data_IF_946642866627
#
_entry.id   IF_946642866627
#
_cell.length_a   1.000
_cell.length_b   1.000
_cell.length_c   1.000
_cell.angle_alpha   90.00
_cell.angle_beta   90.00
_cell.angle_gamma   90.00
#
_symmetry.space_group_name_H-M   'P 1'
#
loop_
_entity.id
_entity.type
_entity.pdbx_description
1 polymer ?
#
# COMPACT_ATOMS: atom_id res chain seq x y z
N UNK A 1 65.52 -76.65 -15.85
CA UNK A 1 66.06 -74.94 -16.36
C UNK A 1 65.25 -74.22 -17.74
N UNK A 2 64.16 -75.22 -18.28
CA UNK A 2 63.56 -74.21 -19.61
C UNK A 2 62.01 -73.58 -18.38
N UNK A 3 61.61 -73.63 -17.78
CA UNK A 3 60.65 -73.57 -17.15
C UNK A 3 60.42 -72.38 -16.58
N UNK A 4 61.76 -71.81 -15.75
CA UNK A 4 61.70 -70.63 -15.31
C UNK A 4 62.40 -69.24 -15.79
N UNK A 5 62.57 -69.47 -17.16
CA UNK A 5 62.85 -69.13 -18.08
C UNK A 5 61.56 -67.90 -18.78
N UNK A 6 60.46 -68.63 -18.79
CA UNK A 6 59.05 -68.68 -19.34
C UNK A 6 58.11 -67.69 -18.62
N UNK A 7 58.61 -67.82 -16.91
CA UNK A 7 57.54 -67.06 -15.91
C UNK A 7 58.08 -65.63 -16.06
N UNK A 8 59.44 -65.05 -16.33
CA UNK A 8 60.07 -63.99 -16.46
C UNK A 8 59.88 -63.00 -17.52
N UNK A 9 59.47 -63.85 -18.93
CA UNK A 9 58.82 -63.43 -19.97
C UNK A 9 57.90 -62.31 -20.08
N UNK A 10 56.63 -63.19 -18.67
CA UNK A 10 55.38 -62.80 -18.97
C UNK A 10 54.41 -61.82 -18.04
N UNK A 11 55.38 -60.69 -17.24
CA UNK A 11 55.13 -59.69 -16.53
C UNK A 11 55.66 -58.04 -16.80
N UNK A 12 56.01 -58.04 -17.85
CA UNK A 12 56.56 -56.67 -18.11
C UNK A 12 55.44 -56.58 -19.60
N UNK A 13 54.40 -56.56 -19.28
CA UNK A 13 53.11 -55.77 -20.24
C UNK A 13 53.22 -54.58 -19.49
N UNK A 14 53.74 -53.19 -20.36
CA UNK A 14 53.27 -52.03 -19.96
C UNK A 14 52.07 -52.03 -20.18
N UNK A 15 51.62 -50.73 -19.48
CA UNK A 15 50.08 -50.48 -19.35
C UNK A 15 49.78 -49.60 -21.04
N UNK A 16 48.67 -50.56 -21.14
CA UNK A 16 47.93 -49.99 -22.37
C UNK A 16 47.70 -48.73 -22.41
N UNK A 17 47.54 -48.00 -23.34
CA UNK A 17 46.99 -46.61 -23.27
C UNK A 17 45.38 -46.67 -22.51
N UNK A 18 44.72 -47.40 -23.12
CA UNK A 18 43.53 -47.74 -23.03
C UNK A 18 43.28 -47.83 -21.25
N UNK A 19 44.22 -48.38 -20.39
CA UNK A 19 43.97 -48.79 -18.88
C UNK A 19 44.52 -47.32 -18.31
N UNK A 20 45.74 -46.39 -18.88
CA UNK A 20 45.49 -45.40 -18.43
C UNK A 20 44.54 -44.56 -18.24
N UNK A 21 44.04 -44.37 -19.63
CA UNK A 21 42.68 -43.66 -19.78
C UNK A 21 41.51 -43.79 -18.81
N UNK A 22 40.99 -44.99 -18.56
CA UNK A 22 40.28 -45.23 -17.65
C UNK A 22 40.40 -44.99 -16.08
N UNK A 23 41.97 -45.60 -15.88
CA UNK A 23 42.29 -45.54 -14.65
C UNK A 23 42.36 -43.46 -14.06
N UNK A 24 42.91 -42.77 -15.07
CA UNK A 24 42.46 -41.36 -14.75
C UNK A 24 41.27 -41.15 -14.83
N UNK A 25 40.21 -41.41 -15.85
CA UNK A 25 38.73 -41.19 -15.47
C UNK A 25 38.15 -41.69 -14.32
N UNK A 26 38.36 -42.98 -14.01
CA UNK A 26 37.66 -43.69 -12.67
C UNK A 26 38.76 -42.48 -11.24
N UNK A 27 39.80 -42.29 -11.51
CA UNK A 27 40.55 -41.27 -10.37
C UNK A 27 40.12 -40.12 -10.51
N UNK A 28 39.37 -39.54 -11.05
CA UNK A 28 38.45 -37.65 -11.53
C UNK A 28 37.46 -37.88 -10.90
N UNK A 29 36.85 -39.26 -11.55
CA UNK A 29 35.23 -39.28 -10.84
C UNK A 29 35.08 -39.19 -9.14
N UNK A 30 36.41 -40.39 -8.85
CA UNK A 30 36.48 -40.41 -6.99
C UNK A 30 36.96 -38.97 -6.51
N UNK A 31 37.95 -38.44 -7.12
CA UNK A 31 38.34 -37.32 -7.16
C UNK A 31 37.45 -36.07 -6.67
N UNK A 32 36.90 -36.12 -7.47
CA UNK A 32 35.68 -35.06 -7.95
C UNK A 32 34.70 -35.57 -6.70
N UNK A 33 34.40 -36.39 -7.05
CA UNK A 33 33.30 -37.15 -5.82
C UNK A 33 33.65 -36.31 -4.34
N UNK A 34 35.04 -36.42 -3.97
CA UNK A 34 35.32 -36.34 -2.46
C UNK A 34 36.17 -34.72 -2.41
N UNK A 35 36.10 -34.34 -3.46
CA UNK A 35 36.15 -32.62 -3.15
C UNK A 35 34.81 -32.57 -3.14
N UNK A 36 33.58 -32.48 -3.76
CA UNK A 36 31.97 -32.45 -3.06
C UNK A 36 32.20 -32.85 -1.76
N UNK A 37 32.42 -33.79 -1.49
CA UNK A 37 31.76 -34.13 -0.18
C UNK A 37 32.50 -33.16 1.16
N UNK A 38 33.60 -32.99 0.93
CA UNK A 38 34.65 -31.81 1.55
C UNK A 38 33.98 -30.33 1.96
N UNK A 39 33.58 -30.05 0.73
CA UNK A 39 32.86 -28.61 0.11
C UNK A 39 31.95 -28.80 0.94
N UNK A 40 31.17 -29.83 0.74
CA UNK A 40 29.26 -30.03 1.38
C UNK A 40 29.61 -30.16 3.52
N UNK A 41 30.98 -30.47 4.03
CA UNK A 41 31.29 -30.65 5.29
C UNK A 41 31.44 -29.12 5.53
N UNK A 42 31.98 -28.65 4.64
CA UNK A 42 32.34 -27.29 4.89
C UNK A 42 31.58 -26.25 5.59
N UNK A 43 30.81 -26.25 4.11
CA UNK A 43 29.37 -25.12 4.54
C UNK A 43 28.40 -26.15 5.72
N UNK A 44 28.09 -26.91 5.81
CA UNK A 44 27.55 -27.31 7.10
C UNK A 44 28.53 -27.22 8.57
N UNK A 45 29.67 -26.80 8.39
CA UNK A 45 30.03 -26.26 9.61
C UNK A 45 30.04 -25.44 9.87
N UNK A 46 30.42 -24.53 8.84
CA UNK A 46 30.46 -22.92 8.27
C UNK A 46 29.14 -22.91 9.16
N UNK A 47 27.72 -23.08 8.81
CA UNK A 47 26.23 -22.77 8.39
C UNK A 47 26.28 -23.23 10.09
N UNK A 48 26.75 -24.82 10.90
CA UNK A 48 26.57 -25.00 12.03
C UNK A 48 27.28 -24.05 13.02
N UNK A 49 28.15 -23.13 12.99
CA UNK A 49 29.08 -22.22 13.73
C UNK A 49 28.05 -20.98 13.79
N UNK A 50 27.84 -20.36 12.51
CA UNK A 50 26.79 -19.18 12.10
C UNK A 50 25.74 -19.25 12.96
N UNK A 51 24.72 -20.13 12.91
CA UNK A 51 23.85 -20.94 13.78
C UNK A 51 24.04 -21.00 15.43
N UNK A 52 25.05 -21.13 16.13
CA UNK A 52 25.56 -21.14 17.73
C UNK A 52 25.55 -19.36 17.82
N UNK A 53 26.24 -18.54 16.71
CA UNK A 53 26.42 -17.19 16.94
C UNK A 53 25.27 -16.51 16.71
N UNK A 54 24.19 -16.85 15.94
CA UNK A 54 22.40 -16.24 15.88
C UNK A 54 22.12 -16.59 16.99
N UNK A 55 22.23 -17.45 17.94
CA UNK A 55 21.52 -18.28 19.03
C UNK A 55 21.85 -17.50 20.07
N UNK A 56 23.31 -17.82 20.34
CA UNK A 56 23.89 -16.69 21.10
C UNK A 56 23.54 -15.26 21.00
N UNK A 57 23.07 -14.66 19.54
CA UNK A 57 22.43 -13.26 19.50
C UNK A 57 21.68 -12.86 19.96
N UNK A 58 20.61 -13.96 19.38
CA UNK A 58 18.66 -13.94 19.70
C UNK A 58 18.81 -14.08 21.87
N UNK A 59 19.94 -15.27 22.36
CA UNK A 59 19.56 -15.06 23.54
C UNK A 59 20.12 -13.26 24.52
N UNK A 60 21.33 -12.72 24.09
CA UNK A 60 21.52 -11.16 24.23
C UNK A 60 20.52 -10.52 24.25
N UNK A 61 19.60 -10.36 23.11
CA UNK A 61 18.70 -9.69 22.69
C UNK A 61 17.32 -9.64 23.77
N UNK A 62 17.38 -11.28 23.76
CA UNK A 62 16.12 -11.43 24.77
C UNK A 62 16.50 -11.17 26.73
N UNK A 63 17.83 -10.98 26.97
CA UNK A 63 18.43 -10.71 28.17
C UNK A 63 18.26 -8.96 28.19
N UNK A 64 19.18 -8.26 27.25
CA UNK A 64 18.52 -6.79 26.70
C UNK A 64 17.12 -6.40 27.28
N UNK A 65 16.04 -7.09 26.69
CA UNK A 65 14.90 -6.97 26.30
C UNK A 65 14.14 -7.12 27.94
N UNK A 66 14.86 -8.05 28.64
CA UNK A 66 14.29 -8.23 30.11
C UNK A 66 15.01 -6.88 31.41
N UNK A 67 16.37 -6.26 30.48
CA UNK A 67 16.81 -5.55 31.21
C UNK A 67 16.52 -3.85 31.41
N UNK A 68 15.32 -3.58 30.72
CA UNK A 68 14.17 -2.40 30.73
C UNK A 68 13.53 -2.34 31.67
N UNK A 69 13.76 -1.00 32.31
CA UNK A 69 13.70 -0.32 32.93
C UNK A 69 12.06 -0.16 33.52
N UNK A 70 11.40 0.59 32.36
CA UNK A 70 10.26 0.57 31.85
C UNK A 70 10.27 -0.73 31.33
N UNK A 71 8.79 -1.62 30.94
CA UNK A 71 8.37 -2.49 30.22
C UNK A 71 7.55 -1.51 29.05
N UNK A 72 6.97 -0.47 29.30
CA UNK A 72 6.26 0.30 27.91
C UNK A 72 7.29 0.82 27.03
N UNK A 73 8.78 0.82 27.25
CA UNK A 73 9.73 1.47 26.52
C UNK A 73 10.24 0.57 24.97
N UNK A 74 10.02 -0.90 25.86
CA UNK A 74 10.45 -1.85 24.46
C UNK A 74 9.39 -1.52 23.94
N UNK A 75 10.11 -1.50 22.49
CA UNK A 75 9.49 -1.65 21.10
C UNK A 75 10.04 -2.45 20.14
N UNK A 76 9.28 -2.80 19.27
CA UNK A 76 9.56 -4.10 18.10
C UNK A 76 10.39 -2.45 16.93
N UNK A 77 11.63 -3.89 16.80
CA UNK A 77 12.45 -3.29 15.39
C UNK A 77 13.17 -4.46 14.77
N UNK A 78 13.63 -3.58 13.53
CA UNK A 78 13.97 -4.58 12.39
C UNK A 78 15.27 -3.77 12.18
N UNK A 79 16.72 -5.25 11.77
CA UNK A 79 17.97 -4.56 11.38
C UNK A 79 17.89 -5.14 9.73
N UNK A 80 17.18 -5.33 9.10
CA UNK A 80 17.00 -5.55 7.95
C UNK A 80 16.94 -4.26 7.02
N UNK A 81 17.73 -4.13 6.26
CA UNK A 81 17.30 -2.22 5.31
C UNK A 81 16.36 -2.97 4.18
N UNK A 82 15.94 -3.91 3.89
CA UNK A 82 14.69 -4.12 2.59
C UNK A 82 13.77 -3.11 3.76
N UNK A 83 13.46 -3.72 4.91
CA UNK A 83 12.44 -3.45 5.24
C UNK A 83 11.88 -1.92 6.37
N UNK A 84 13.54 -1.45 6.53
CA UNK A 84 12.58 -0.17 7.40
C UNK A 84 13.13 1.30 6.88
N UNK A 85 12.39 1.33 5.36
CA UNK A 85 11.97 2.16 4.72
C UNK A 85 12.35 3.92 4.93
N UNK A 86 14.06 4.19 5.36
CA UNK A 86 14.84 5.09 5.72
C UNK A 86 14.32 6.18 7.06
N UNK A 87 13.67 5.52 8.04
CA UNK A 87 13.52 6.20 8.83
C UNK A 87 15.08 6.30 10.05
N UNK A 88 14.80 7.62 10.38
CA UNK A 88 16.44 7.91 10.66
C UNK A 88 17.08 7.09 12.26
N UNK A 89 18.40 7.25 11.97
CA UNK A 89 18.69 5.56 12.94
C UNK A 89 19.66 6.58 13.86
N UNK A 90 19.17 7.66 14.66
CA UNK A 90 20.01 8.51 15.41
C UNK A 90 19.96 8.23 16.81
N UNK A 91 20.88 6.89 17.16
CA UNK A 91 22.56 7.44 18.43
C UNK A 91 23.01 6.20 17.86
N UNK A 92 24.35 6.13 17.30
CA UNK A 92 25.11 5.24 17.55
C UNK A 92 25.71 4.92 18.79
N UNK A 93 25.33 5.86 20.05
CA UNK A 93 25.74 5.68 21.49
C UNK A 93 24.60 5.35 22.50
N UNK A 94 23.67 4.93 22.08
CA UNK A 94 22.75 4.51 23.15
C UNK A 94 23.08 3.09 23.80
N UNK A 95 23.31 2.72 24.72
CA UNK A 95 23.52 0.92 24.90
C UNK A 95 22.00 0.37 25.11
N UNK A 96 21.43 1.08 24.89
CA UNK A 96 19.79 0.03 24.88
C UNK A 96 18.62 0.19 23.56
N UNK A 97 19.74 0.32 22.24
CA UNK A 97 19.35 0.53 21.03
C UNK A 97 20.31 -0.27 20.03
N UNK A 98 20.78 -1.49 19.60
CA UNK A 98 21.68 -2.07 18.59
C UNK A 98 20.71 -2.14 17.63
N UNK A 99 20.82 -0.81 16.69
CA UNK A 99 20.05 -0.96 15.22
C UNK A 99 20.90 -0.56 13.88
N UNK A 100 21.55 -1.86 13.72
CA UNK A 100 22.48 -2.21 12.90
C UNK A 100 22.58 -3.46 12.41
N UNK A 101 23.14 -4.26 11.02
CA UNK A 101 23.56 -5.14 11.07
C UNK A 101 24.95 -5.54 11.79
N UNK A 102 24.82 -6.88 12.37
CA UNK A 102 25.46 -7.07 13.65
C UNK A 102 26.68 -8.04 12.40
N UNK A 103 27.93 -7.61 12.28
CA UNK A 103 29.24 -8.65 11.83
C UNK A 103 29.77 -8.97 12.73
N UNK A 104 29.79 -10.61 12.62
CA UNK A 104 30.57 -11.56 13.57
C UNK A 104 31.29 -12.37 12.81
N UNK A 105 32.71 -12.30 13.04
CA UNK A 105 33.58 -13.21 11.65
C UNK A 105 33.38 -13.01 10.15
N UNK A 106 32.96 -11.71 9.98
CA UNK A 106 32.72 -11.57 7.96
C UNK A 106 31.06 -12.41 8.40
N UNK A 107 31.08 -12.95 8.87
CA UNK A 107 29.49 -12.97 8.86
C UNK A 107 28.28 -11.82 8.88
N UNK A 108 27.28 -11.59 8.46
CA UNK A 108 26.25 -10.47 8.79
C UNK A 108 24.85 -11.06 9.07
N UNK A 109 24.36 -10.41 10.01
CA UNK A 109 23.15 -11.11 10.88
C UNK A 109 22.74 -9.99 10.82
N UNK A 110 21.00 -10.50 10.66
CA UNK A 110 19.82 -9.21 10.75
C UNK A 110 19.25 -9.97 12.24
N UNK A 111 19.20 -9.07 12.95
CA UNK A 111 18.00 -9.07 13.92
C UNK A 111 16.77 -8.81 13.89
N UNK A 112 15.67 -8.86 14.10
CA UNK A 112 14.14 -8.55 14.11
C UNK A 112 13.43 -8.86 15.96
N UNK A 113 13.53 -7.56 16.40
CA UNK A 113 12.52 -7.53 17.30
C UNK A 113 11.10 -7.06 17.48
N UNK A 114 10.08 -8.48 17.52
CA UNK A 114 8.50 -8.29 17.87
C UNK A 114 8.11 -8.26 19.02
N UNK A 115 7.78 -6.70 19.75
CA UNK A 115 7.10 -6.74 21.06
C UNK A 115 5.69 -6.48 20.92
N UNK A 116 4.71 -7.10 21.68
CA UNK A 116 3.49 -7.31 21.89
C UNK A 116 3.04 -6.97 23.10
N UNK A 117 1.82 -6.46 23.37
CA UNK A 117 1.26 -6.48 24.74
C UNK A 117 0.56 -7.92 24.90
N UNK A 118 0.06 -8.47 26.10
CA UNK A 118 0.01 -9.63 26.00
C UNK A 118 -1.03 -9.89 27.45
N UNK A 119 -2.55 -10.58 27.39
CA UNK A 119 -2.83 -10.35 29.19
C UNK A 119 -2.77 -11.84 29.36
N UNK A 120 -2.62 -12.71 28.92
CA UNK A 120 -2.14 -14.17 29.16
C UNK A 120 -0.77 -14.42 28.21
N UNK A 121 0.06 -14.88 28.47
CA UNK A 121 1.22 -15.60 27.79
C UNK A 121 0.49 -16.61 26.99
N UNK A 122 -0.41 -17.54 26.52
CA UNK A 122 -1.21 -18.03 25.54
C UNK A 122 -2.02 -17.30 24.88
N UNK A 123 -2.57 -16.02 25.07
CA UNK A 123 -3.41 -15.53 24.21
C UNK A 123 -2.30 -13.75 24.02
N UNK A 124 -2.67 -13.82 22.10
CA UNK A 124 -2.18 -12.41 21.64
C UNK A 124 -2.75 -11.17 21.71
N UNK A 125 -2.89 -10.16 22.06
CA UNK A 125 -3.29 -8.68 22.24
C UNK A 125 -3.03 -8.23 21.25
N UNK A 126 -3.34 -8.57 20.44
CA UNK A 126 -3.44 -7.16 18.90
C UNK A 126 -3.98 -6.30 19.04
N UNK A 127 -3.01 -4.90 18.98
CA UNK A 127 -3.29 -3.65 19.29
C UNK A 127 -4.17 -3.20 18.01
N UNK A 128 -5.72 -2.91 18.53
CA UNK A 128 -6.54 -2.95 17.62
C UNK A 128 -8.09 -3.86 17.09
N UNK A 129 -7.64 -5.41 17.56
CA UNK A 129 -8.42 -6.45 17.43
C UNK A 129 -8.45 -7.17 19.24
N UNK A 130 -8.17 -5.81 20.14
CA UNK A 130 -9.13 -6.49 21.63
C UNK A 130 -10.10 -6.05 22.28
N UNK A 131 -10.88 -7.23 22.63
CA UNK A 131 -11.74 -6.31 23.63
C UNK A 131 -11.35 -5.53 24.82
N UNK A 132 -12.42 -4.44 24.57
CA UNK A 132 -12.78 -3.55 25.77
C UNK A 132 -12.64 -4.39 27.17
N UNK A 133 -11.84 -4.11 28.42
CA UNK A 133 -11.60 -4.32 29.36
C UNK A 133 -10.61 -5.94 29.46
N UNK A 134 -10.00 -6.09 28.73
CA UNK A 134 -8.92 -6.79 28.70
C UNK A 134 -7.57 -5.66 29.39
N UNK A 135 -7.14 -6.08 30.57
CA UNK A 135 -6.05 -5.83 31.16
C UNK A 135 -4.36 -5.73 30.50
N UNK A 136 -3.96 -4.88 29.96
CA UNK A 136 -2.43 -5.00 29.68
C UNK A 136 -1.59 -5.56 30.73
N UNK A 137 -0.72 -6.95 30.68
CA UNK A 137 -0.25 -7.69 31.73
C UNK A 137 1.02 -7.99 31.91
N UNK A 138 1.83 -8.61 30.43
CA UNK A 138 2.58 -8.97 30.04
C UNK A 138 3.26 -8.42 28.56
N UNK A 139 4.36 -8.16 28.40
CA UNK A 139 5.05 -7.77 26.74
C UNK A 139 5.40 -9.31 26.38
N UNK A 140 5.13 -9.78 25.42
CA UNK A 140 5.85 -11.01 24.65
C UNK A 140 6.66 -10.46 23.66
N UNK A 141 7.96 -11.05 23.52
CA UNK A 141 9.05 -10.56 22.87
C UNK A 141 9.00 -11.78 22.06
N UNK A 142 9.39 -11.58 20.81
CA UNK A 142 9.80 -12.68 19.54
C UNK A 142 11.03 -12.08 18.95
N UNK A 143 12.19 -12.53 19.25
CA UNK A 143 13.60 -12.07 18.47
C UNK A 143 14.07 -13.32 17.24
N UNK A 144 13.78 -13.30 16.11
CA UNK A 144 14.47 -13.33 14.86
C UNK A 144 15.54 -13.05 14.58
N UNK A 145 16.70 -14.28 14.21
CA UNK A 145 17.79 -13.62 13.65
C UNK A 145 18.04 -14.21 12.45
N UNK A 146 18.39 -13.71 11.20
CA UNK A 146 18.62 -14.54 9.93
C UNK A 146 20.57 -14.17 10.02
N UNK A 147 21.25 -14.40 8.74
CA UNK A 147 22.40 -14.00 8.56
C UNK A 147 22.55 -14.21 7.15
N UNK A 148 23.49 -13.49 6.37
CA UNK A 148 23.54 -13.54 4.82
C UNK A 148 24.20 -14.89 4.62
N UNK A 149 23.26 -15.46 3.41
CA UNK A 149 23.73 -16.76 2.93
C UNK A 149 23.13 -18.00 3.64
N UNK A 150 22.16 -17.65 4.50
CA UNK A 150 21.19 -18.63 5.32
C UNK A 150 20.48 -19.25 4.11
N UNK A 151 20.41 -20.41 4.09
CA UNK A 151 20.23 -21.63 3.64
C UNK A 151 19.04 -21.79 2.78
N UNK A 152 18.25 -21.30 1.87
CA UNK A 152 16.70 -22.00 1.75
C UNK A 152 16.10 -22.86 1.72
N UNK A 153 15.14 -24.15 2.00
CA UNK A 153 14.13 -22.81 2.65
C UNK A 153 14.32 -22.79 4.45
N UNK A 154 15.08 -23.21 5.40
CA UNK A 154 15.40 -22.77 6.17
C UNK A 154 14.54 -21.77 7.42
N UNK A 155 14.06 -22.09 8.58
CA UNK A 155 13.59 -21.29 9.54
C UNK A 155 14.91 -20.29 10.44
N UNK A 156 14.74 -19.18 10.42
CA UNK A 156 15.34 -18.33 11.19
C UNK A 156 15.62 -19.41 12.79
N UNK A 157 16.75 -18.77 13.39
CA UNK A 157 17.05 -18.91 14.70
C UNK A 157 16.01 -17.84 15.74
N UNK A 158 14.76 -18.45 16.05
CA UNK A 158 13.83 -17.78 17.09
C UNK A 158 13.78 -18.03 18.42
N UNK A 159 13.82 -17.21 19.02
CA UNK A 159 13.96 -16.85 20.94
C UNK A 159 12.73 -16.38 21.55
N UNK A 160 12.20 -16.79 22.41
CA UNK A 160 10.64 -15.99 22.73
C UNK A 160 10.68 -16.18 24.31
N UNK A 161 10.25 -14.84 24.59
CA UNK A 161 10.04 -14.51 26.35
C UNK A 161 8.96 -13.63 26.51
N UNK A 162 8.09 -14.05 27.65
CA UNK A 162 7.03 -13.15 27.93
C UNK A 162 7.84 -12.16 29.45
N UNK A 163 8.09 -11.03 29.42
CA UNK A 163 8.03 -9.88 30.45
C UNK A 163 7.47 -9.35 31.14
N UNK A 164 7.25 -9.44 32.64
CA UNK A 164 6.58 -9.32 33.32
C UNK A 164 6.76 -8.02 34.18
N UNK A 165 6.25 -6.87 34.27
CA UNK A 165 6.40 -5.49 34.23
C UNK A 165 6.84 -5.42 35.89
N UNK A 166 8.38 -4.91 36.11
CA UNK A 166 8.65 -4.63 37.94
C UNK A 166 7.86 -4.32 38.90
N UNK A 167 6.85 -3.08 38.11
CA UNK A 167 5.73 -2.73 38.55
C UNK A 167 4.33 -3.15 37.98
N UNK A 168 3.01 -2.73 38.78
CA UNK A 168 1.58 -2.62 38.08
C UNK A 168 1.79 -1.78 36.78
N UNK A 169 1.76 -2.33 35.48
CA UNK A 169 1.11 -1.24 34.54
C UNK A 169 0.26 -0.57 34.75
N UNK A 170 -0.50 -0.95 35.26
CA UNK A 170 -2.02 0.07 35.16
C UNK A 170 -2.31 0.42 36.58
N UNK A 171 -1.79 1.47 37.22
CA UNK A 171 -2.42 2.43 38.36
C UNK A 171 -4.03 1.68 38.28
N UNK A 172 -4.57 1.08 39.14
CA UNK A 172 -6.10 1.01 39.29
C UNK A 172 -6.91 1.89 39.14
N UNK A 173 -6.13 2.93 39.60
CA UNK A 173 -7.06 4.77 39.35
C UNK A 173 -6.83 5.08 38.14
N UNK A 174 -5.92 4.55 36.87
CA UNK A 174 -6.03 5.00 35.86
C UNK A 174 -6.27 3.66 34.06
N UNK A 175 -6.37 4.12 33.29
CA UNK A 175 -6.76 3.30 32.26
C UNK A 175 -5.42 3.27 31.22
N UNK A 176 -5.38 2.24 30.49
CA UNK A 176 -4.79 2.68 28.93
C UNK A 176 -5.38 2.45 28.02
N UNK A 177 -5.06 3.13 27.03
CA UNK A 177 -5.37 3.36 25.68
C UNK A 177 -4.34 2.95 24.39
N UNK A 178 -4.86 1.92 23.73
CA UNK A 178 -4.15 2.00 22.53
C UNK A 178 -4.79 2.45 21.16
N UNK A 179 -3.43 2.98 20.87
CA UNK A 179 -3.86 3.03 19.15
C UNK A 179 -3.03 2.48 18.08
N UNK A 180 -3.94 1.98 17.24
CA UNK A 180 -3.56 1.25 16.00
C UNK A 180 -3.40 2.38 14.88
N UNK A 181 -3.27 2.21 13.98
CA UNK A 181 -2.45 2.61 12.83
C UNK A 181 -2.10 1.80 12.00
N UNK A 182 -2.73 1.51 10.66
CA UNK A 182 -2.99 0.12 9.48
C UNK A 182 -2.93 0.83 8.38
N UNK A 183 -2.40 0.56 7.55
CA UNK A 183 -2.11 0.76 5.98
C UNK A 183 -3.41 0.03 4.87
N UNK A 184 -3.77 0.57 3.55
CA UNK A 184 -4.69 -0.02 3.40
C UNK A 184 -4.43 -1.34 3.36
N UNK A 185 -3.84 -2.08 3.00
CA UNK A 185 -3.66 -3.98 3.06
C UNK A 185 -3.81 -4.26 4.82
N UNK A 186 -3.71 -3.31 5.54
CA UNK A 186 -4.14 -3.75 7.00
C UNK A 186 -2.67 -4.51 7.67
N UNK A 187 -1.49 -3.77 7.18
CA UNK A 187 -0.12 -3.96 7.99
C UNK A 187 0.26 -3.19 8.87
N UNK A 188 1.19 -2.58 10.09
CA UNK A 188 1.11 -1.60 10.75
C UNK A 188 2.01 -0.26 9.75
N UNK A 189 1.83 0.71 10.39
CA UNK A 189 2.34 1.69 10.05
C UNK A 189 2.44 2.65 10.99
N UNK A 190 4.15 3.17 10.94
CA UNK A 190 5.25 3.36 11.57
C UNK A 190 5.20 4.75 11.93
N UNK A 191 5.81 5.58 12.97
CA UNK A 191 6.02 6.42 13.07
C UNK A 191 4.93 8.05 13.14
N UNK A 192 3.85 7.38 13.31
CA UNK A 192 2.93 8.39 13.58
C UNK A 192 2.55 8.26 15.09
N UNK A 193 2.63 10.09 15.43
CA UNK A 193 1.91 10.21 17.00
C UNK A 193 0.88 10.38 16.96
N UNK A 194 0.66 10.14 17.23
CA UNK A 194 -1.30 10.52 17.73
C UNK A 194 -1.29 11.69 18.75
N UNK A 195 -2.33 12.25 18.42
CA UNK A 195 -2.87 13.74 19.18
C UNK A 195 -3.94 13.01 19.93
N UNK A 196 -3.59 13.64 21.52
CA UNK A 196 -5.06 12.88 22.41
C UNK A 196 -5.27 14.26 23.33
N UNK A 197 -6.69 14.73 23.11
CA UNK A 197 -7.45 15.33 23.56
C UNK A 197 -8.84 14.78 24.36
N UNK A 198 -8.91 15.71 25.52
CA UNK A 198 -8.18 16.70 25.92
C UNK A 198 -6.37 15.92 26.87
N UNK A 199 -6.01 16.54 27.60
CA UNK A 199 -4.32 16.02 27.70
C UNK A 199 -4.64 14.75 28.52
N UNK A 200 -4.40 13.51 28.16
CA UNK A 200 -4.55 12.35 29.12
C UNK A 200 -3.37 12.31 30.28
N UNK A 201 -2.52 13.24 30.38
CA UNK A 201 -1.20 13.05 31.11
C UNK A 201 -0.19 12.58 30.93
N UNK A 202 -0.47 11.72 29.54
CA UNK A 202 1.24 10.57 28.95
C UNK A 202 1.22 11.41 27.64
N UNK A 203 2.33 11.22 27.16
CA UNK A 203 2.67 11.83 26.19
C UNK A 203 2.51 10.40 25.27
N UNK A 204 2.13 10.72 23.97
CA UNK A 204 1.67 9.53 22.88
C UNK A 204 3.46 9.22 22.08
N UNK A 205 3.84 8.11 22.50
CA UNK A 205 4.60 7.92 21.39
C UNK A 205 3.83 7.70 20.06
N UNK A 206 5.19 7.64 19.04
CA UNK A 206 5.02 7.40 17.77
C UNK A 206 4.80 5.76 17.42
N UNK A 207 3.75 5.36 16.66
CA UNK A 207 3.43 4.26 15.95
C UNK A 207 4.66 3.12 16.01
N UNK A 208 5.09 2.18 16.56
CA UNK A 208 5.57 1.03 16.45
C UNK A 208 5.52 -0.07 14.71
N UNK A 209 6.73 -0.70 14.21
CA UNK A 209 6.30 -1.47 13.00
C UNK A 209 5.32 -2.42 12.73
N UNK A 210 4.28 -2.25 14.01
CA UNK A 210 2.93 -3.13 14.28
C UNK A 210 1.92 -2.28 14.11
N UNK A 211 2.16 -0.59 14.01
CA UNK A 211 1.04 0.52 13.95
C UNK A 211 0.69 0.89 15.17
N UNK A 212 1.33 0.63 16.22
CA UNK A 212 0.55 0.33 17.63
C UNK A 212 1.64 1.97 18.60
N UNK A 213 0.77 2.95 19.06
CA UNK A 213 1.07 3.66 20.06
C UNK A 213 0.37 3.23 21.72
N UNK A 214 0.55 3.12 22.34
CA UNK A 214 0.30 2.42 23.92
C UNK A 214 0.79 3.69 24.89
N UNK A 215 -0.22 4.05 24.99
CA UNK A 215 -0.55 5.48 25.97
C UNK A 215 -0.88 4.36 27.91
N UNK A 216 -0.14 4.30 28.48
CA UNK A 216 -0.32 3.53 29.26
C UNK A 216 -0.52 4.71 31.63
N UNK A 217 -1.62 4.45 32.35
CA UNK A 217 -1.43 5.36 33.20
C UNK A 217 -2.32 6.66 32.43
N UNK A 218 -3.63 6.67 31.81
CA UNK A 218 -4.52 7.62 31.40
C UNK A 218 -4.79 8.17 32.32
N UNK A 219 -5.00 9.57 32.33
CA UNK A 219 -6.11 9.63 33.18
C UNK A 219 -7.79 9.46 33.03
N UNK A 220 -8.38 8.69 33.50
CA UNK A 220 -9.75 8.10 33.26
C UNK A 220 -10.74 9.18 32.76
N UNK A 221 -11.00 9.47 31.06
CA UNK A 221 -11.91 10.36 30.40
C UNK A 221 -12.08 9.89 29.80
N UNK A 222 -13.17 10.67 28.91
CA UNK A 222 -13.38 10.60 27.49
C UNK A 222 -12.45 11.63 26.41
N UNK A 223 -11.78 11.03 25.39
CA UNK A 223 -10.63 11.85 24.44
C UNK A 223 -11.06 11.78 22.87
N UNK A 224 -10.69 12.28 22.70
CA UNK A 224 -10.80 12.98 21.06
C UNK A 224 -9.30 12.21 20.49
N UNK A 225 -9.20 11.35 19.58
CA UNK A 225 -7.54 10.93 18.86
C UNK A 225 -7.79 11.81 17.57
N UNK A 226 -6.13 12.16 17.12
CA UNK A 226 -6.16 13.06 15.87
C UNK A 226 -5.26 12.34 15.15
N UNK A 227 -4.66 12.11 14.22
CA UNK A 227 -3.85 11.86 13.55
C UNK A 227 -3.43 12.78 12.42
N UNK A 228 -2.09 12.80 12.28
CA UNK A 228 -1.42 13.68 11.33
C UNK A 228 -0.14 13.38 10.89
N UNK A 229 0.27 12.98 9.10
CA UNK A 229 1.38 12.48 9.10
C UNK A 229 1.39 13.11 7.13
N UNK A 230 2.44 14.43 6.86
CA UNK A 230 2.11 14.71 5.78
C UNK A 230 2.26 13.56 4.34
N UNK A 231 1.56 13.60 3.50
CA UNK A 231 0.97 13.04 2.57
C UNK A 231 0.79 11.21 2.45
N UNK A 232 -0.23 11.38 4.10
CA UNK A 232 -1.11 10.44 4.28
C UNK A 232 -2.47 10.37 4.29
N UNK A 233 -3.27 10.02 4.29
CA UNK A 233 -4.79 9.58 3.72
C UNK A 233 -5.14 8.80 4.49
N UNK A 234 -6.50 8.82 5.32
CA UNK A 234 -7.54 7.92 5.22
C UNK A 234 -8.09 7.11 4.51
N UNK A 235 -9.05 6.26 4.52
CA UNK A 235 -10.09 5.95 3.74
C UNK A 235 -11.01 6.81 3.33
N UNK A 236 -11.43 7.73 3.87
CA UNK A 236 -12.29 8.78 3.69
C UNK A 236 -11.76 10.12 2.73
N UNK A 237 -10.10 9.71 2.75
CA UNK A 237 -9.75 11.00 1.56
C UNK A 237 -9.33 12.17 2.88
N UNK A 238 -9.49 11.69 4.36
CA UNK A 238 -9.49 13.06 5.46
C UNK A 238 -7.56 12.58 5.43
N UNK A 239 -7.37 13.86 5.63
CA UNK A 239 -5.65 13.78 5.96
C UNK A 239 -4.87 14.00 7.26
N UNK A 240 -5.88 14.53 8.30
CA UNK A 240 -6.84 14.30 9.82
C UNK A 240 -7.65 13.51 10.36
N UNK A 241 -7.57 12.61 10.44
CA UNK A 241 -8.29 11.62 11.10
C UNK A 241 -8.64 11.81 12.51
N UNK A 242 -9.92 11.56 12.94
CA UNK A 242 -9.99 11.79 14.44
C UNK A 242 -11.18 10.89 14.65
N UNK A 243 -10.88 10.36 16.10
CA UNK A 243 -12.05 9.66 16.57
C UNK A 243 -12.40 10.25 17.78
N UNK A 244 -13.62 10.65 18.05
CA UNK A 244 -13.98 11.31 19.21
C UNK A 244 -14.71 10.32 19.95
N UNK A 245 -15.20 10.63 21.71
CA UNK A 245 -16.33 10.03 22.47
C UNK A 245 -15.20 8.66 22.43
N UNK A 246 -13.85 8.82 22.80
CA UNK A 246 -12.91 7.54 23.13
C UNK A 246 -12.77 7.27 24.77
N UNK A 247 -13.81 6.54 25.19
CA UNK A 247 -13.80 6.81 26.94
C UNK A 247 -12.63 5.55 27.23
N UNK A 248 -11.88 5.80 28.44
CA UNK A 248 -10.80 5.35 29.33
C UNK A 248 -11.20 5.17 30.38
N UNK A 249 -11.25 4.24 30.90
CA UNK A 249 -11.99 4.13 32.51
C UNK A 249 -10.78 3.27 33.59
N UNK A 250 -10.71 3.72 34.95
CA UNK A 250 -10.01 3.42 35.75
C UNK A 250 -9.90 1.51 35.94
N UNK A 251 -8.58 1.14 35.53
CA UNK A 251 -7.98 0.16 35.53
C UNK A 251 -8.63 -1.20 34.25
N UNK A 252 -8.92 -0.36 33.00
CA UNK A 252 -9.88 -0.70 31.59
C UNK A 252 -8.60 -0.12 30.68
N UNK A 253 -8.38 -1.07 29.60
CA UNK A 253 -7.73 -1.26 28.57
C UNK A 253 -8.82 -0.97 27.35
N UNK A 254 -8.88 0.58 26.64
CA UNK A 254 -9.30 0.98 25.19
C UNK A 254 -8.31 0.65 24.37
N UNK A 255 -9.15 0.35 23.00
CA UNK A 255 -8.21 0.78 21.67
C UNK A 255 -9.16 1.32 20.47
N UNK A 256 -8.55 2.16 19.89
CA UNK A 256 -8.69 2.24 18.42
C UNK A 256 -8.16 2.28 17.62
N UNK A 257 -8.34 1.97 16.35
CA UNK A 257 -7.97 1.95 14.92
C UNK A 257 -8.42 3.01 14.26
N UNK A 258 -7.41 3.21 13.57
CA UNK A 258 -7.50 3.58 12.27
C UNK A 258 -6.53 3.02 10.84
N UNK A 259 -7.56 3.46 9.89
CA UNK A 259 -7.11 3.32 9.04
C UNK A 259 -6.49 4.54 7.79
N UNK A 260 -4.81 4.97 8.27
CA UNK A 260 -4.26 5.51 7.18
C UNK A 260 -2.73 5.23 6.55
N UNK A 261 -2.46 5.70 5.33
CA UNK A 261 -1.36 5.34 4.86
C UNK A 261 -1.12 6.36 3.71
N UNK A 262 -0.16 6.16 3.22
CA UNK A 262 0.74 7.11 2.35
C UNK A 262 -0.30 7.11 0.87
N UNK A 263 -0.57 8.26 0.50
CA UNK A 263 -1.35 8.34 -0.09
C UNK A 263 -0.93 8.24 -1.72
N UNK A 264 -1.37 7.50 -2.33
CA UNK A 264 -1.01 7.34 -4.17
C UNK A 264 -1.28 8.62 -4.97
N UNK A 265 -0.44 9.04 -5.93
CA UNK A 265 -0.41 10.05 -6.82
C UNK A 265 -1.00 9.81 -7.90
N UNK A 266 -2.62 10.14 -8.31
CA UNK A 266 -2.64 9.76 -10.00
C UNK A 266 -2.92 10.85 -10.54
N UNK A 267 -2.43 11.15 -11.90
CA UNK A 267 -2.27 12.16 -12.71
C UNK A 267 -3.23 11.79 -13.70
N UNK A 268 -4.43 12.51 -13.63
CA UNK A 268 -5.28 12.17 -14.86
C UNK A 268 -5.65 13.43 -16.06
N UNK A 269 -5.58 12.64 -17.06
CA UNK A 269 -5.33 12.36 -18.18
C UNK A 269 -6.34 13.02 -19.19
N UNK A 270 -7.06 13.61 -20.03
CA UNK A 270 -8.05 14.14 -20.55
C UNK A 270 -7.69 14.20 -22.23
N UNK A 271 -8.53 13.98 -23.01
CA UNK A 271 -8.57 13.60 -24.64
C UNK A 271 -8.28 15.30 -24.95
N UNK A 272 -9.15 16.10 -24.54
CA UNK A 272 -9.30 17.28 -24.92
C UNK A 272 -9.40 18.57 -23.34
N UNK A 273 -9.50 19.84 -24.04
CA UNK A 273 -9.07 20.92 -22.85
C UNK A 273 -10.38 20.82 -21.80
N UNK A 274 -10.15 20.59 -20.48
CA UNK A 274 -11.08 20.78 -19.31
C UNK A 274 -11.15 22.66 -18.61
N UNK A 275 -12.11 22.83 -18.26
CA UNK A 275 -12.39 23.81 -17.40
C UNK A 275 -11.58 23.46 -15.97
N UNK A 276 -11.21 24.69 -14.89
CA UNK A 276 -10.98 24.51 -13.83
C UNK A 276 -11.77 23.87 -12.46
N UNK A 277 -12.79 23.75 -13.18
CA UNK A 277 -14.46 23.31 -12.37
C UNK A 277 -15.03 22.10 -12.59
N UNK A 278 -13.94 21.38 -13.51
CA UNK A 278 -13.58 20.37 -13.80
C UNK A 278 -13.90 19.08 -12.90
N UNK A 279 -14.59 18.30 -12.39
CA UNK A 279 -14.83 17.06 -11.21
C UNK A 279 -13.71 15.71 -11.96
N UNK A 280 -13.73 15.35 -11.06
CA UNK A 280 -13.61 13.18 -11.65
C UNK A 280 -14.50 12.81 -9.89
N UNK A 281 -15.23 11.79 -10.29
CA UNK A 281 -15.45 10.93 -9.55
C UNK A 281 -14.42 9.70 -9.07
N UNK A 282 -13.94 9.69 -8.10
CA UNK A 282 -12.94 8.04 -7.48
C UNK A 282 -14.42 6.91 -7.16
N UNK A 283 -14.52 6.21 -7.70
CA UNK A 283 -15.34 5.24 -6.97
C UNK A 283 -14.63 3.54 -6.47
N UNK A 284 -14.62 3.51 -5.16
CA UNK A 284 -14.68 1.83 -4.31
C UNK A 284 -16.06 1.19 -4.91
N UNK A 285 -15.97 -0.07 -4.29
CA UNK A 285 -16.99 -0.69 -4.61
C UNK A 285 -17.94 -0.40 -3.52
N UNK A 286 -17.60 0.33 -2.34
CA UNK A 286 -18.18 0.82 -1.12
C UNK A 286 -18.69 2.14 -1.49
N UNK A 287 -17.69 2.75 -1.60
CA UNK A 287 -17.47 4.76 -1.32
C UNK A 287 -17.29 5.62 -2.98
N UNK A 288 -17.55 6.67 -2.91
CA UNK A 288 -17.61 7.66 -4.35
C UNK A 288 -17.43 8.69 -3.45
N UNK A 289 -15.92 9.12 -4.32
CA UNK A 289 -15.17 10.71 -4.20
C UNK A 289 -15.23 11.63 -5.34
N UNK A 290 -15.77 12.66 -5.11
CA UNK A 290 -16.47 13.07 -6.11
C UNK A 290 -15.17 14.68 -5.96
N UNK A 291 -14.57 14.83 -6.95
CA UNK A 291 -13.32 15.82 -6.36
C UNK A 291 -13.11 16.90 -7.30
N UNK A 292 -13.01 18.14 -7.27
CA UNK A 292 -12.35 19.16 -8.00
C UNK A 292 -10.63 18.80 -8.65
N UNK A 293 -10.50 18.72 -10.02
CA UNK A 293 -9.48 18.32 -10.44
C UNK A 293 -8.93 20.00 -10.42
N UNK A 294 -7.04 19.60 -9.94
CA UNK A 294 -6.35 20.60 -9.63
C UNK A 294 -6.11 20.78 -11.15
N UNK A 295 -4.92 22.04 -11.43
CA UNK A 295 -4.75 22.52 -12.86
C UNK A 295 -3.91 21.87 -12.72
N UNK A 296 -2.69 21.07 -12.19
CA UNK A 296 -1.91 19.91 -12.30
C UNK A 296 -2.08 18.35 -12.92
N UNK A 297 -3.61 18.06 -12.68
CA UNK A 297 -3.97 17.00 -12.58
C UNK A 297 -3.91 16.13 -11.69
N UNK A 298 -2.96 16.54 -10.85
CA UNK A 298 -2.39 15.24 -9.77
C UNK A 298 -3.00 15.32 -8.74
N UNK A 299 -3.44 14.08 -8.16
CA UNK A 299 -5.00 13.63 -7.26
C UNK A 299 -4.10 12.88 -5.95
N UNK A 300 -4.04 13.07 -4.88
CA UNK A 300 -3.35 12.59 -3.82
C UNK A 300 -4.80 11.67 -3.30
N UNK A 301 -4.95 10.23 -3.12
CA UNK A 301 -5.98 10.03 -3.09
C UNK A 301 -5.23 8.19 -2.09
N UNK A 302 -6.22 7.68 -1.23
CA UNK A 302 -5.78 6.25 -0.50
C UNK A 302 -5.68 5.54 -1.52
N UNK A 303 -4.49 4.63 -0.83
CA UNK A 303 -3.60 3.49 -1.97
C UNK A 303 -4.37 2.45 -2.14
N UNK A 304 -6.30 2.58 -2.50
CA UNK A 304 -6.75 1.52 -2.88
C UNK A 304 -7.00 1.34 -4.69
N UNK A 305 -7.99 0.31 -5.27
CA UNK A 305 -8.15 0.61 -6.59
C UNK A 305 -9.78 1.28 -6.66
N UNK A 306 -9.42 2.33 -7.42
CA UNK A 306 -10.47 2.93 -8.07
C UNK A 306 -11.03 2.96 -9.61
N UNK A 307 -12.22 3.30 -9.66
CA UNK A 307 -12.68 3.43 -10.79
C UNK A 307 -12.36 4.80 -10.85
N UNK A 308 -11.90 5.59 -12.16
CA UNK A 308 -12.01 6.89 -12.13
C UNK A 308 -12.74 7.25 -13.50
N UNK A 309 -13.68 8.11 -13.30
CA UNK A 309 -14.56 8.67 -14.57
C UNK A 309 -14.84 10.01 -14.56
N UNK A 310 -14.64 11.09 -15.62
CA UNK A 310 -15.16 12.47 -15.75
C UNK A 310 -16.44 12.76 -15.30
N UNK A 311 -16.75 13.83 -14.30
CA UNK A 311 -17.70 14.37 -13.94
C UNK A 311 -17.88 13.99 -12.59
N UNK A 312 -19.39 14.35 -11.74
CA UNK A 312 -20.04 13.90 -10.30
C UNK A 312 -20.81 13.05 -10.45
N UNK A 313 -21.04 11.82 -10.55
CA UNK A 313 -22.09 11.09 -10.27
C UNK A 313 -22.88 10.61 -9.96
N UNK A 314 -22.84 11.62 -8.53
CA UNK A 314 -23.76 11.56 -7.67
C UNK A 314 -25.09 12.98 -7.79
N UNK A 315 -24.28 13.70 -8.40
CA UNK A 315 -25.23 14.57 -9.20
C UNK A 315 -25.82 14.22 -10.91
N UNK A 316 -25.00 14.16 -10.99
CA UNK A 316 -25.41 13.07 -12.75
C UNK A 316 -24.71 12.04 -12.90
N UNK A 317 -26.03 10.79 -12.59
CA UNK A 317 -25.72 9.26 -13.04
C UNK A 317 -24.80 9.13 -14.56
N UNK A 318 -25.64 10.00 -15.43
CA UNK A 318 -25.06 9.78 -16.77
C UNK A 318 -23.57 9.91 -17.21
N UNK A 319 -22.55 10.26 -16.32
CA UNK A 319 -21.39 10.46 -16.44
C UNK A 319 -20.67 9.52 -15.49
N UNK A 320 -21.27 8.51 -15.35
CA UNK A 320 -20.84 7.32 -15.30
C UNK A 320 -21.51 6.13 -16.28
N UNK A 321 -20.37 5.39 -16.71
CA UNK A 321 -20.50 4.36 -18.56
C UNK A 321 -21.68 3.39 -17.10
N UNK A 322 -21.53 2.74 -16.01
CA UNK A 322 -22.04 2.12 -15.69
C UNK A 322 -23.71 2.11 -15.56
N UNK A 323 -24.13 3.20 -15.82
CA UNK A 323 -25.87 4.00 -15.49
C UNK A 323 -26.13 3.78 -16.37
N UNK A 324 -25.54 3.24 -18.15
CA UNK A 324 -26.50 3.37 -19.63
C UNK A 324 -26.80 2.19 -19.56
N UNK A 325 -28.17 2.01 -19.95
CA UNK A 325 -28.82 0.87 -20.36
C UNK A 325 -27.73 -0.18 -21.80
N UNK A 326 -27.71 -1.14 -21.73
CA UNK A 326 -27.53 -2.12 -22.91
C UNK A 326 -28.67 -1.74 -23.75
N UNK A 327 -28.31 -1.54 -25.08
CA UNK A 327 -29.69 -1.80 -25.99
C UNK A 327 -29.09 -0.80 -27.18
N UNK A 328 -30.00 -1.34 -28.53
CA UNK A 328 -29.87 -0.52 -29.63
C UNK A 328 -30.00 1.41 -29.47
N UNK A 329 -28.45 2.19 -29.94
CA UNK A 329 -29.23 3.39 -30.13
C UNK A 329 -30.15 3.29 -31.37
N UNK A 330 -30.96 4.29 -31.65
CA UNK A 330 -31.89 4.78 -32.70
C UNK A 330 -31.37 4.46 -33.80
N UNK A 331 -30.08 4.11 -33.72
CA UNK A 331 -29.28 4.68 -35.20
C UNK A 331 -28.85 3.34 -36.12
N UNK A 332 -29.13 3.25 -37.50
CA UNK A 332 -29.43 2.34 -38.59
C UNK A 332 -27.93 2.02 -38.62
N UNK A 333 -27.25 0.58 -38.94
CA UNK A 333 -28.15 -0.44 -38.11
C UNK A 333 -27.88 -0.62 -36.93
N UNK A 334 -29.24 -1.12 -36.19
CA UNK A 334 -29.08 -1.70 -34.89
C UNK A 334 -27.90 -2.22 -34.41
N UNK A 335 -27.39 -1.37 -33.75
CA UNK A 335 -26.24 -1.98 -33.30
C UNK A 335 -26.03 -2.39 -31.47
N UNK A 336 -25.43 -3.36 -31.36
CA UNK A 336 -25.98 -3.70 -29.89
C UNK A 336 -25.01 -2.82 -28.71
N UNK A 337 -25.41 -2.23 -28.07
CA UNK A 337 -24.62 -0.82 -27.41
C UNK A 337 -24.54 -1.45 -26.26
N UNK A 338 -23.10 -1.77 -25.44
CA UNK A 338 -23.17 -2.28 -23.86
C UNK A 338 -21.95 -1.33 -23.29
N UNK A 339 -22.71 -0.50 -21.87
CA UNK A 339 -21.73 0.25 -21.12
C UNK A 339 -20.08 -0.30 -21.27
N UNK A 340 -19.12 0.92 -21.52
CA UNK A 340 -18.25 0.95 -21.00
C UNK A 340 -17.14 0.84 -20.15
N UNK A 341 -17.55 0.38 -18.97
CA UNK A 341 -16.84 0.37 -17.49
C UNK A 341 -15.22 0.68 -17.75
N UNK A 342 -14.22 1.71 -17.30
CA UNK A 342 -13.17 1.75 -16.95
C UNK A 342 -12.90 0.48 -15.68
N UNK A 343 -12.05 -0.03 -16.03
CA UNK A 343 -10.87 -1.20 -14.96
C UNK A 343 -10.45 -0.17 -14.13
N UNK A 344 -10.59 -0.59 -12.88
CA UNK A 344 -9.95 0.14 -11.78
C UNK A 344 -9.00 -0.12 -11.85
N UNK A 345 -8.40 1.45 -11.18
CA UNK A 345 -7.09 1.69 -11.32
C UNK A 345 -6.36 1.33 -9.64
N UNK A 346 -4.90 0.95 -9.72
CA UNK A 346 -4.46 0.98 -8.49
C UNK A 346 -3.26 1.43 -8.11
N UNK A 347 -2.55 1.91 -7.29
CA UNK A 347 -1.67 2.58 -7.09
C UNK A 347 -1.07 2.10 -5.61
N UNK A 348 0.49 1.41 -5.68
CA UNK A 348 0.87 1.04 -4.14
C UNK A 348 1.15 2.58 -3.68
N UNK A 349 1.07 2.30 -1.60
CA UNK A 349 1.16 3.29 -0.92
C UNK A 349 2.74 4.63 -1.26
N UNK A 350 2.25 5.69 -1.36
CA UNK A 350 3.46 6.42 -2.11
C UNK A 350 3.66 6.46 -3.78
N UNK A 351 3.22 5.63 -4.15
CA UNK A 351 3.56 5.41 -5.49
C UNK A 351 2.96 6.78 -6.51
N UNK A 352 2.99 6.27 -8.11
CA UNK A 352 2.21 7.35 -8.89
C UNK A 352 1.76 6.65 -10.37
N UNK A 353 0.66 6.64 -10.40
CA UNK A 353 0.53 6.56 -11.90
C UNK A 353 -0.22 7.75 -12.86
N UNK A 354 -0.06 7.46 -13.97
CA UNK A 354 -1.01 8.12 -14.95
C UNK A 354 -2.57 7.62 -15.39
N UNK A 355 -3.39 7.84 -15.43
CA UNK A 355 -4.93 7.34 -15.82
C UNK A 355 -5.34 8.48 -17.06
N UNK A 356 -5.63 7.68 -17.95
CA UNK A 356 -6.56 8.63 -18.72
C UNK A 356 -8.28 7.81 -18.22
N UNK A 357 -8.23 9.44 -18.16
CA UNK A 357 -9.83 9.60 -17.49
C UNK A 357 -10.60 9.78 -18.93
N UNK A 358 -11.64 8.46 -19.25
CA UNK A 358 -12.67 8.85 -20.18
C UNK A 358 -13.58 10.20 -20.17
N UNK A 359 -13.85 10.38 -21.27
CA UNK A 359 -14.58 11.43 -21.31
C UNK A 359 -15.07 12.05 -22.90
N UNK A 360 -16.77 12.59 -22.85
CA UNK A 360 -16.84 12.79 -24.21
C UNK A 360 -15.90 14.28 -25.15
N UNK A 361 -16.20 13.99 -26.32
CA UNK A 361 -14.63 14.93 -27.07
C UNK A 361 -16.01 15.49 -28.28
N UNK A 362 -16.13 16.99 -28.20
CA UNK A 362 -16.57 17.68 -29.08
C UNK A 362 -15.92 18.60 -29.34
N UNK A 363 -16.04 18.83 -31.01
CA UNK A 363 -15.54 20.19 -30.69
C UNK A 363 -16.35 21.60 -32.09
N UNK A 364 -16.08 22.45 -31.66
CA UNK A 364 -16.88 23.37 -32.36
C UNK A 364 -15.73 24.42 -33.37
N UNK A 365 -16.01 24.18 -34.91
CA UNK A 365 -14.91 25.23 -35.22
C UNK A 365 -15.24 26.51 -35.25
N UNK A 366 -16.23 26.48 -35.55
CA UNK A 366 -16.88 27.93 -35.34
C UNK A 366 -16.86 28.84 -34.47
N UNK A 367 -16.23 28.17 -33.31
CA UNK A 367 -16.11 29.57 -32.14
C UNK A 367 -15.35 30.53 -32.43
N UNK A 368 -16.51 32.07 -32.46
CA UNK A 368 -15.12 32.96 -32.39
C UNK A 368 -14.00 33.02 -31.26
N UNK A 369 -12.94 33.64 -32.30
CA UNK A 369 -11.67 33.48 -31.45
C UNK A 369 -11.65 34.51 -30.06
N UNK A 370 -12.53 34.77 -29.42
CA UNK A 370 -13.04 35.96 -28.13
C UNK A 370 -13.97 34.82 -27.43
N UNK A 371 -14.55 33.50 -28.00
CA UNK A 371 -15.71 33.02 -27.74
C UNK A 371 -15.56 31.78 -26.32
N UNK A 372 -15.99 31.66 -25.29
CA UNK A 372 -15.96 30.63 -24.12
C UNK A 372 -16.72 29.87 -24.61
N UNK A 373 -16.83 28.91 -24.31
CA UNK A 373 -17.99 27.67 -24.52
C UNK A 373 -18.19 27.56 -22.82
N UNK A 374 -19.96 27.76 -22.88
CA UNK A 374 -20.40 26.82 -21.53
C UNK A 374 -21.72 25.91 -21.75
N UNK A 375 -21.41 24.79 -21.40
CA UNK A 375 -22.05 23.37 -21.26
C UNK A 375 -22.84 23.55 -19.88
N UNK A 376 -23.95 23.21 -20.11
CA UNK A 376 -24.70 22.94 -19.11
C UNK A 376 -25.65 21.40 -19.11
N UNK A 377 -25.40 20.34 -18.39
CA UNK A 377 -26.15 18.99 -18.73
C UNK A 377 -27.76 19.33 -18.47
N UNK A 378 -28.72 18.52 -19.61
CA UNK A 378 -30.16 18.34 -19.61
C UNK A 378 -30.49 17.28 -19.68
N UNK A 379 -31.66 16.73 -19.85
CA UNK A 379 -32.17 15.45 -19.28
C UNK A 379 -32.55 15.25 -20.88
N UNK A 380 -32.41 14.02 -21.52
CA UNK A 380 -33.09 13.63 -22.67
C UNK A 380 -33.36 12.27 -22.73
N UNK A 381 -33.95 11.94 -23.30
CA UNK A 381 -34.71 10.73 -23.12
C UNK A 381 -33.83 9.30 -24.09
N UNK A 382 -33.50 8.40 -22.91
CA UNK A 382 -32.74 7.22 -23.18
C UNK A 382 -31.27 7.74 -22.63
N UNK A 383 -31.38 8.90 -21.81
CA UNK A 383 -29.56 9.16 -21.94
C UNK A 383 -29.92 8.94 -19.56
N UNK A 384 -29.27 8.55 -18.80
CA UNK A 384 -29.59 8.37 -17.50
C UNK A 384 -29.31 9.83 -17.11
N UNK A 385 -30.63 10.53 -16.29
CA UNK A 385 -30.81 12.27 -16.22
C UNK A 385 -30.18 12.40 -14.64
N UNK A 386 -29.34 13.63 -15.00
CA UNK A 386 -28.74 14.18 -14.22
C UNK A 386 -29.88 15.11 -13.13
N UNK A 387 -29.34 14.61 -11.72
CA UNK A 387 -30.54 15.27 -10.60
C UNK A 387 -30.27 16.55 -10.16
N UNK A 388 -29.37 17.07 -10.66
CA UNK A 388 -28.34 18.70 -10.52
C UNK A 388 -27.81 18.73 -11.65
N UNK A 389 -28.25 20.38 -12.69
CA UNK A 389 -27.69 20.32 -13.50
C UNK A 389 -26.24 20.60 -13.53
N UNK A 390 -25.42 20.34 -14.13
CA UNK A 390 -23.80 20.04 -13.94
C UNK A 390 -23.25 21.69 -15.06
N UNK A 391 -22.49 22.97 -14.67
CA UNK A 391 -22.60 23.53 -15.44
C UNK A 391 -20.89 24.04 -15.30
N UNK A 392 -20.17 23.69 -16.91
CA UNK A 392 -19.29 23.97 -17.08
C UNK A 392 -18.65 25.02 -17.80
N UNK A 393 -17.50 25.83 -17.51
CA UNK A 393 -17.33 27.49 -18.12
C UNK A 393 -15.85 26.91 -18.57
N UNK A 394 -15.93 26.68 -20.11
CA UNK A 394 -14.80 26.61 -20.59
C UNK A 394 -13.47 28.32 -21.25
N UNK A 395 -12.44 28.04 -20.84
CA UNK A 395 -11.67 28.91 -21.48
C UNK A 395 -12.05 29.48 -22.69
N UNK A 396 -12.13 30.95 -23.04
CA UNK A 396 -11.92 31.58 -24.61
C UNK A 396 -10.74 30.48 -25.32
N UNK A 397 -10.99 30.50 -26.69
CA UNK A 397 -10.28 29.68 -27.65
C UNK A 397 -10.16 28.06 -27.63
N UNK A 398 -11.08 27.46 -26.70
CA UNK A 398 -11.08 26.23 -26.77
C UNK A 398 -12.21 25.83 -27.63
N UNK A 399 -11.60 25.61 -28.39
CA UNK A 399 -12.38 24.59 -29.79
C UNK A 399 -12.98 23.65 -29.99
N UNK A 400 -12.11 22.23 -29.01
CA UNK A 400 -12.23 21.43 -28.98
C UNK A 400 -12.21 20.78 -27.03
N UNK A 401 -13.42 20.45 -26.74
CA UNK A 401 -13.59 20.29 -25.30
C UNK A 401 -13.66 18.78 -24.96
N UNK A 402 -13.58 18.22 -23.62
CA UNK A 402 -13.64 17.09 -22.99
C UNK A 402 -14.94 17.82 -22.47
N UNK A 403 -15.81 16.94 -22.37
CA UNK A 403 -17.26 16.84 -20.85
C UNK A 403 -17.56 15.62 -20.53
N UNK A 404 -17.91 15.32 -19.45
CA UNK A 404 -18.44 13.83 -18.83
C UNK A 404 -19.62 13.15 -19.91
N UNK A 405 -20.09 11.79 -19.59
CA UNK A 405 -20.98 11.71 -20.53
C UNK A 405 -21.92 12.26 -20.06
N UNK A 406 -23.10 11.89 -21.06
CA UNK A 406 -24.26 12.45 -20.58
C UNK A 406 -24.77 13.66 -21.72
N UNK A 407 -26.06 14.69 -21.45
CA UNK A 407 -26.66 15.14 -22.68
C UNK A 407 -26.36 16.52 -22.47
N UNK A 408 -25.97 17.44 -22.82
CA UNK A 408 -25.41 18.67 -23.25
C UNK A 408 -25.65 19.85 -23.81
N UNK A 409 -26.26 20.74 -23.03
CA UNK A 409 -26.76 22.40 -23.91
C UNK A 409 -25.37 23.47 -24.05
N UNK A 410 -25.06 23.51 -25.17
CA UNK A 410 -23.72 23.95 -25.38
C UNK A 410 -24.65 25.67 -25.66
N UNK A 411 -23.79 26.85 -24.93
CA UNK A 411 -23.75 28.66 -25.73
C UNK A 411 -21.89 28.75 -25.42
N UNK A 412 -22.28 29.83 -26.62
CA UNK A 412 -21.53 30.59 -27.01
C UNK A 412 -21.26 31.81 -25.56
N UNK A 413 -20.65 32.28 -24.57
CA UNK A 413 -20.57 33.37 -23.51
C UNK A 413 -19.27 34.49 -23.95
N UNK A 414 -19.44 35.36 -24.84
CA UNK A 414 -18.90 36.41 -24.80
C UNK A 414 -19.55 37.46 -24.38
N UNK A 415 -19.78 38.99 -25.50
CA UNK A 415 -20.27 40.21 -25.06
C UNK A 415 -21.90 39.74 -24.73
N UNK A 416 -22.82 38.44 -25.02
CA UNK A 416 -23.89 38.14 -24.69
C UNK A 416 -23.51 36.38 -24.30
N UNK A 417 -25.10 35.67 -24.45
CA UNK A 417 -25.16 34.66 -23.96
C UNK A 417 -25.87 34.00 -25.34
N UNK A 418 -25.27 33.29 -26.69
CA UNK A 418 -26.08 32.94 -27.13
C UNK A 418 -25.81 31.38 -27.24
N UNK A 419 -26.99 30.71 -27.86
CA UNK A 419 -27.22 28.88 -28.13
C UNK A 419 -26.10 28.55 -29.31
N UNK A 420 -24.97 27.60 -29.39
CA UNK A 420 -24.57 26.94 -29.96
C UNK A 420 -25.29 26.39 -30.90
N UNK A 421 -25.63 26.61 -32.64
CA UNK A 421 -26.18 25.70 -33.35
C UNK A 421 -25.72 24.32 -33.56
N UNK A 422 -26.92 23.19 -33.85
CA UNK A 422 -26.61 21.48 -33.81
C UNK A 422 -24.94 22.03 -35.21
N UNK A 423 -25.61 22.71 -36.07
CA UNK A 423 -24.72 22.29 -37.04
C UNK A 423 -23.23 23.04 -37.23
N UNK A 424 -23.22 23.68 -35.84
CA UNK A 424 -21.33 24.40 -35.35
C UNK A 424 -20.91 23.25 -34.90
N UNK A 425 -21.46 22.32 -34.46
CA UNK A 425 -20.58 21.09 -33.61
C UNK A 425 -20.50 19.81 -34.15
N UNK A 426 -19.47 19.35 -33.84
CA UNK A 426 -18.33 17.79 -34.91
C UNK A 426 -18.40 17.29 -33.63
N UNK A 427 -18.89 16.16 -33.38
CA UNK A 427 -18.93 15.35 -32.49
C UNK A 427 -17.02 14.28 -32.52
N UNK A 428 -16.46 14.46 -31.51
CA UNK A 428 -15.25 13.30 -31.94
C UNK A 428 -15.01 11.98 -31.37
N UNK A 429 -15.91 12.08 -29.62
CA UNK A 429 -16.43 10.94 -29.32
C UNK A 429 -17.57 10.43 -29.79
N UNK A 430 -18.07 8.96 -29.84
CA UNK A 430 -19.14 8.54 -29.88
C UNK A 430 -20.32 8.93 -29.38
N UNK A 431 -21.75 8.82 -29.68
CA UNK A 431 -22.38 10.39 -29.58
C UNK A 431 -23.68 10.82 -30.60
N UNK A 432 -24.36 11.43 -29.80
CA UNK A 432 -25.67 12.24 -31.24
C UNK A 432 -26.02 13.50 -30.94
N UNK A 433 -26.30 14.19 -31.81
CA UNK A 433 -26.68 15.90 -31.78
C UNK A 433 -27.84 15.43 -32.33
N UNK A 434 -28.81 16.00 -31.03
CA UNK A 434 -30.20 16.11 -31.18
C UNK A 434 -30.98 16.94 -31.82
N UNK A 435 -32.46 17.18 -32.09
CA UNK A 435 -33.19 17.84 -32.51
C UNK A 435 -33.40 19.17 -31.96
N UNK A 436 -33.30 18.92 -30.75
CA UNK A 436 -33.22 20.13 -29.66
C UNK A 436 -32.29 21.05 -29.01
N UNK A 437 -31.50 20.66 -29.74
CA UNK A 437 -30.34 21.63 -29.96
C UNK A 437 -29.16 20.81 -28.89
N UNK A 438 -29.50 19.84 -28.15
CA UNK A 438 -28.69 18.95 -27.48
C UNK A 438 -27.17 18.19 -27.80
N UNK A 439 -26.73 18.00 -27.19
CA UNK A 439 -25.57 16.61 -27.36
C UNK A 439 -25.55 15.63 -26.71
N UNK A 440 -25.82 14.39 -26.77
CA UNK A 440 -25.68 13.33 -26.13
C UNK A 440 -24.10 12.87 -26.22
N UNK A 441 -23.65 12.90 -25.34
CA UNK A 441 -21.57 12.08 -25.47
C UNK A 441 -22.32 10.50 -24.46
N UNK A 442 -22.26 9.25 -24.98
CA UNK A 442 -22.63 8.15 -24.91
C UNK A 442 -21.33 7.14 -24.77
N UNK A 443 -21.08 6.66 -23.94
CA UNK A 443 -20.16 6.13 -23.26
C UNK A 443 -19.90 4.54 -23.69
N UNK A 444 -21.21 3.91 -23.95
CA UNK A 444 -21.27 2.39 -24.49
C UNK A 444 -20.40 2.93 -25.62
N UNK A 445 -19.70 0.91 -25.99
CA UNK A 445 -19.27 0.53 -27.41
C UNK A 445 -19.92 -0.90 -27.80
N UNK A 446 -19.53 -0.85 -29.14
CA UNK A 446 -19.98 -1.73 -29.72
C UNK A 446 -19.79 -3.32 -29.05
N UNK A 447 -20.92 -3.49 -28.95
CA UNK A 447 -20.85 -4.98 -27.78
C UNK A 447 -20.55 -6.54 -28.47
#
# INVERSE_FOLDING_TARGET
MKRLRERLLAEDAGFSLAEVVVAMMIFALVSTGTLYTMMAMMELTRDTRVRQVAVNLAAEEIDRAREVDKVADLVSWNTDPAVVGGLSLDDPNDPKDRKGVITINGDKFHVKRTVQWVSDPASSLQCGASASGTSLRYKRVNVEVRWDGMRSPENPVQADTVINPRQRVNDPAKGSLLISVLDANGNGVSGITPVVSPASGVVAQPTDIEGCSYLINVTPNTYSITLSKAGYLDETQNASPSATGVIVDAGFTNSRKFQFDQSGKYTLTFPAARPATFMASFMTAERTFVQNLPASGEMPMFPVAYRIVAGDVTKCPAADPARWSTGTDGLLPPVNLVPNEPAPYVVSPGGSITVPVEAGQLRVPSLPNNGAIRAVSSTFVGVPACTTAMTLNFPVNQKTISLPYGNWKLSNVGSGTSAILPTAIQLVSYGRINLDGSVTLDPRTVG
#
